data_IF_501858383010
#
_entry.id   IF_501858383010
#
_cell.length_a   1.000
_cell.length_b   1.000
_cell.length_c   1.000
_cell.angle_alpha   90.00
_cell.angle_beta   90.00
_cell.angle_gamma   90.00
#
_symmetry.space_group_name_H-M   'P 1'
#
loop_
_entity.id
_entity.type
_entity.pdbx_description
1 polymer ?
#
# COMPACT_ATOMS: atom_id res chain seq x y z
N UNK A 1 3.93 -12.85 40.73
CA UNK A 1 2.77 -12.80 41.76
C UNK A 1 3.15 -13.77 43.13
N UNK A 2 4.22 -14.86 43.13
CA UNK A 2 4.17 -15.46 44.32
C UNK A 2 4.75 -14.87 45.64
N UNK A 3 3.65 -15.21 46.67
CA UNK A 3 3.90 -14.73 48.09
C UNK A 3 5.46 -15.24 48.71
N UNK A 4 6.24 -16.11 48.01
CA UNK A 4 7.82 -16.76 48.36
C UNK A 4 8.59 -15.93 48.16
N UNK A 5 8.70 -14.95 47.13
CA UNK A 5 9.98 -14.16 46.84
C UNK A 5 10.08 -12.93 48.13
N UNK A 6 11.15 -12.51 48.11
CA UNK A 6 11.69 -11.34 48.92
C UNK A 6 11.70 -10.10 48.49
N UNK A 7 11.28 -9.22 48.84
CA UNK A 7 11.26 -7.79 48.58
C UNK A 7 12.62 -7.75 48.00
N UNK A 8 13.96 -8.07 47.78
CA UNK A 8 15.28 -7.62 47.34
C UNK A 8 14.71 -8.43 46.01
N UNK A 9 14.26 -9.60 46.01
CA UNK A 9 14.14 -10.12 44.28
C UNK A 9 13.06 -9.66 43.58
N UNK A 10 12.15 -9.09 44.08
CA UNK A 10 11.03 -8.19 43.50
C UNK A 10 11.76 -6.91 42.97
N UNK A 11 12.15 -6.53 43.60
CA UNK A 11 13.06 -5.20 43.15
C UNK A 11 14.20 -5.36 42.26
N UNK A 12 14.56 -6.66 42.06
CA UNK A 12 15.31 -6.81 41.30
C UNK A 12 15.26 -7.21 39.63
N UNK A 13 13.73 -8.19 40.09
CA UNK A 13 12.71 -8.27 38.50
C UNK A 13 11.81 -7.09 38.26
N UNK A 14 11.81 -5.97 39.06
CA UNK A 14 11.34 -4.56 38.56
C UNK A 14 12.20 -4.69 38.00
N UNK A 15 13.37 -3.84 38.23
CA UNK A 15 14.64 -3.17 37.63
C UNK A 15 14.36 -3.86 36.20
N UNK A 16 14.78 -5.15 35.60
CA UNK A 16 14.62 -6.23 34.34
C UNK A 16 12.98 -5.40 33.54
N UNK A 17 11.70 -5.74 34.63
CA UNK A 17 10.87 -5.00 34.09
C UNK A 17 10.18 -3.59 33.10
N UNK A 18 11.33 -2.75 33.78
CA UNK A 18 11.31 -1.31 33.83
C UNK A 18 12.26 -1.19 32.76
N UNK A 19 13.28 -2.26 32.29
CA UNK A 19 14.21 -2.33 30.81
C UNK A 19 13.73 -2.76 30.20
N UNK A 20 12.42 -3.64 30.18
CA UNK A 20 11.79 -4.34 29.31
C UNK A 20 10.95 -3.64 28.75
N UNK A 21 10.22 -2.65 29.45
CA UNK A 21 9.34 -1.49 29.06
C UNK A 21 10.11 -0.54 28.02
N UNK A 22 11.00 0.22 29.23
CA UNK A 22 11.94 1.09 27.93
C UNK A 22 12.09 0.36 26.46
N UNK A 23 12.65 -0.99 26.61
CA UNK A 23 12.95 -1.24 25.54
C UNK A 23 11.71 -1.58 24.52
N UNK A 24 10.72 -1.78 24.58
CA UNK A 24 9.43 -1.29 23.89
C UNK A 24 8.99 -0.47 23.34
N UNK A 25 9.22 0.05 24.25
CA UNK A 25 9.17 2.02 24.03
C UNK A 25 10.46 2.18 22.83
N UNK A 26 11.34 2.11 22.82
CA UNK A 26 12.84 2.22 22.02
C UNK A 26 11.99 1.91 20.99
N UNK A 27 11.81 0.37 20.64
CA UNK A 27 11.27 -0.50 19.50
C UNK A 27 10.48 0.60 18.27
N UNK A 28 9.37 1.07 19.08
CA UNK A 28 7.97 1.62 18.40
C UNK A 28 8.92 2.64 18.21
N UNK A 29 9.53 3.53 18.81
CA UNK A 29 9.96 4.85 18.73
C UNK A 29 11.29 4.64 17.24
N UNK A 30 12.02 3.88 17.35
CA UNK A 30 12.91 3.49 16.41
C UNK A 30 12.38 2.77 14.86
N UNK A 31 11.21 2.21 14.73
CA UNK A 31 10.47 1.62 13.79
C UNK A 31 10.24 2.49 12.67
N UNK A 32 10.87 2.22 12.09
CA UNK A 32 10.68 3.53 10.64
C UNK A 32 10.52 2.61 9.38
N UNK A 33 9.80 3.35 8.21
CA UNK A 33 10.17 3.37 6.97
C UNK A 33 10.45 4.18 6.33
N UNK A 34 11.42 4.51 5.29
CA UNK A 34 11.79 5.39 4.37
C UNK A 34 11.87 6.87 5.54
N UNK A 35 12.06 6.96 6.41
CA UNK A 35 12.11 8.13 7.08
C UNK A 35 10.73 8.03 8.56
N UNK A 36 9.71 7.26 7.70
CA UNK A 36 8.37 7.52 8.56
C UNK A 36 8.38 6.72 9.91
N UNK A 37 8.35 7.26 10.92
CA UNK A 37 7.92 6.57 12.42
C UNK A 37 6.52 5.77 12.21
N UNK A 38 6.16 4.80 12.20
CA UNK A 38 5.58 3.90 12.19
C UNK A 38 4.45 3.90 13.86
N UNK A 39 4.83 3.60 14.73
CA UNK A 39 4.95 3.42 15.95
C UNK A 39 4.87 4.12 17.20
N UNK A 40 5.09 5.48 16.83
CA UNK A 40 5.75 6.23 17.98
C UNK A 40 3.99 7.47 18.22
N UNK A 41 3.32 6.88 17.09
CA UNK A 41 2.04 7.46 17.74
C UNK A 41 1.65 8.92 16.52
N UNK A 42 2.49 8.65 15.65
CA UNK A 42 2.55 10.14 14.43
C UNK A 42 1.79 10.09 13.92
N UNK A 43 0.81 8.52 13.35
CA UNK A 43 0.06 8.24 12.29
C UNK A 43 -1.40 7.74 13.07
N UNK A 44 -1.49 7.57 14.50
CA UNK A 44 -2.27 7.36 15.49
C UNK A 44 -4.01 8.34 15.12
N UNK A 45 -3.86 9.43 15.27
CA UNK A 45 -4.79 10.52 14.89
C UNK A 45 -5.75 9.74 13.45
N UNK A 46 -7.34 10.36 13.89
CA UNK A 46 -8.14 9.63 12.93
C UNK A 46 -8.16 10.97 12.00
N UNK A 47 -8.50 10.62 10.27
CA UNK A 47 -8.94 11.41 9.49
C UNK A 47 -7.33 11.35 8.82
N UNK A 48 -6.98 13.08 8.15
CA UNK A 48 -5.80 13.20 7.68
C UNK A 48 -4.51 12.56 8.64
N UNK A 49 -4.66 12.60 9.39
CA UNK A 49 -3.01 12.55 11.04
C UNK A 49 -2.69 10.71 10.29
N UNK A 50 -3.40 9.77 9.57
CA UNK A 50 -2.65 8.95 8.72
C UNK A 50 -1.67 9.15 7.68
N UNK A 51 -0.94 7.76 7.65
CA UNK A 51 -0.46 7.46 6.42
C UNK A 51 -1.26 7.56 5.20
N UNK A 52 -1.22 8.61 4.31
CA UNK A 52 -1.86 8.99 3.02
C UNK A 52 -1.55 7.83 2.10
N UNK A 53 -2.64 6.89 1.56
CA UNK A 53 -2.01 6.26 -0.03
C UNK A 53 -2.60 6.59 -0.48
N UNK A 54 -2.49 7.00 -1.94
CA UNK A 54 -3.29 7.40 -3.37
C UNK A 54 -3.27 6.12 -4.32
N UNK A 55 -4.61 6.04 -4.73
CA UNK A 55 -4.70 4.85 -5.41
C UNK A 55 -5.45 5.41 -6.58
N UNK A 56 -6.31 6.25 -6.95
CA UNK A 56 -7.04 6.54 -8.01
C UNK A 56 -6.32 7.89 -8.49
N UNK A 57 -6.50 8.68 -9.93
CA UNK A 57 -6.37 9.06 -10.69
C UNK A 57 -6.56 10.61 -10.18
N UNK A 58 -7.58 10.88 -9.43
CA UNK A 58 -8.74 12.00 -8.84
C UNK A 58 -8.06 12.52 -7.49
N UNK A 59 -8.58 13.47 -6.70
CA UNK A 59 -8.27 13.79 -5.61
C UNK A 59 -9.50 13.84 -4.61
N UNK A 60 -10.20 12.63 -5.14
CA UNK A 60 -11.67 12.29 -4.11
C UNK A 60 -11.33 11.53 -2.57
N UNK A 61 -11.35 11.99 -1.30
CA UNK A 61 -11.03 10.94 -0.82
C UNK A 61 -11.91 9.76 -0.35
N UNK A 62 -11.78 9.12 -0.31
CA UNK A 62 -12.01 7.75 0.22
C UNK A 62 -12.12 6.81 -1.34
N UNK A 63 -12.21 7.41 -2.40
CA UNK A 63 -11.86 6.90 -3.46
C UNK A 63 -11.00 7.17 -4.72
N UNK A 64 -10.14 8.01 -4.66
CA UNK A 64 -8.54 8.27 -5.09
C UNK A 64 -7.61 7.95 -3.85
N UNK A 65 -7.94 8.13 -2.72
CA UNK A 65 -7.15 8.04 -1.60
C UNK A 65 -7.82 7.76 -0.38
N UNK A 66 -7.17 7.16 0.82
CA UNK A 66 -7.47 7.54 2.15
C UNK A 66 -6.31 7.13 3.12
N UNK A 67 -6.51 7.75 4.33
CA UNK A 67 -5.48 7.42 4.90
C UNK A 67 -5.41 6.30 5.87
N UNK A 68 -4.32 5.79 6.53
CA UNK A 68 -4.04 4.46 6.98
C UNK A 68 -3.21 4.82 8.72
N UNK A 69 -4.20 4.64 9.34
CA UNK A 69 -3.96 5.11 10.84
C UNK A 69 -3.09 4.29 11.57
N UNK A 70 -2.22 3.97 12.00
CA UNK A 70 -1.37 3.62 12.96
C UNK A 70 -1.53 3.38 14.76
N UNK A 71 -1.94 2.82 15.25
CA UNK A 71 -1.90 3.24 16.53
C UNK A 71 -0.32 3.13 17.32
N UNK A 72 -0.12 4.10 18.18
CA UNK A 72 1.55 4.66 19.16
C UNK A 72 1.57 3.04 19.67
N UNK A 73 2.61 2.25 19.77
CA UNK A 73 3.11 1.05 20.43
C UNK A 73 3.82 1.08 21.68
N UNK A 74 4.18 2.60 21.99
CA UNK A 74 4.82 2.89 23.23
C UNK A 74 3.99 2.39 24.51
N UNK A 75 5.28 2.29 25.29
CA UNK A 75 4.58 1.33 26.63
C UNK A 75 3.53 2.26 27.55
N UNK A 76 3.34 3.37 27.44
CA UNK A 76 2.36 4.47 27.83
C UNK A 76 1.06 4.45 26.90
N UNK A 77 1.50 4.38 25.12
CA UNK A 77 0.05 4.27 24.97
C UNK A 77 -0.57 2.34 25.05
N UNK A 78 0.11 1.51 25.39
CA UNK A 78 -0.27 0.35 25.23
C UNK A 78 -0.85 0.55 27.30
N UNK A 79 -0.49 1.49 28.26
CA UNK A 79 -0.86 1.13 29.54
C UNK A 79 -0.36 0.74 30.23
N UNK A 80 1.01 0.29 29.93
CA UNK A 80 2.04 -0.32 30.68
C UNK A 80 3.43 0.40 31.45
N UNK A 81 3.31 1.69 31.05
CA UNK A 81 4.06 2.37 31.75
C UNK A 81 3.91 2.36 33.20
N UNK A 82 3.16 2.92 34.01
CA UNK A 82 2.78 2.72 35.33
C UNK A 82 3.15 1.34 36.29
N UNK A 83 2.95 0.19 35.45
CA UNK A 83 3.05 -1.17 36.25
C UNK A 83 4.67 -1.42 36.81
N UNK A 84 4.40 -2.08 37.66
CA UNK A 84 5.71 -2.37 38.49
C UNK A 84 5.34 -3.56 39.23
N UNK A 85 7.04 -4.05 40.17
CA UNK A 85 6.48 -5.57 40.51
C UNK A 85 6.98 -5.63 41.93
N UNK A 86 6.75 -4.51 42.49
CA UNK A 86 7.47 -4.05 43.91
C UNK A 86 6.55 -4.49 44.89
N UNK A 87 5.47 -5.47 44.81
CA UNK A 87 4.55 -5.94 45.83
C UNK A 87 3.81 -6.78 45.05
N UNK A 88 3.33 -7.82 45.86
CA UNK A 88 2.39 -8.57 44.73
C UNK A 88 0.88 -8.38 44.08
N UNK A 89 0.47 -7.17 44.93
CA UNK A 89 -0.94 -6.26 44.48
C UNK A 89 -0.35 -6.01 43.33
N UNK A 90 0.37 -5.13 42.95
CA UNK A 90 1.49 -4.91 41.64
C UNK A 90 1.23 -5.40 40.86
N UNK A 91 2.07 -6.43 41.37
CA UNK A 91 2.61 -7.36 40.42
C UNK A 91 1.26 -8.47 39.82
N UNK A 92 0.45 -8.50 40.48
CA UNK A 92 -1.28 -8.58 39.79
C UNK A 92 -1.33 -7.67 38.68
N UNK A 93 -1.88 -6.78 39.30
CA UNK A 93 -2.31 -5.46 37.87
C UNK A 93 -1.48 -5.84 36.98
N UNK A 94 -0.37 -5.79 37.64
CA UNK A 94 0.88 -5.81 36.01
C UNK A 94 0.61 -7.00 34.96
N UNK A 95 0.09 -7.86 35.66
CA UNK A 95 -0.50 -8.76 34.36
C UNK A 95 -1.68 -8.59 33.72
N UNK A 96 -2.52 -7.75 34.54
CA UNK A 96 -3.81 -7.40 33.68
C UNK A 96 -3.74 -6.58 32.74
N UNK A 97 -2.76 -5.69 32.75
CA UNK A 97 -1.81 -3.88 32.59
C UNK A 97 -1.19 -4.65 30.79
N UNK A 98 -0.45 -6.21 31.18
CA UNK A 98 0.19 -6.96 30.38
C UNK A 98 -0.56 -7.77 29.16
N UNK A 99 -1.74 -8.05 29.78
CA UNK A 99 -2.93 -9.21 29.25
C UNK A 99 -3.46 -7.82 27.93
N UNK A 100 -4.03 -6.57 28.64
CA UNK A 100 -4.45 -5.74 27.96
C UNK A 100 -3.45 -4.80 26.85
N UNK A 101 -2.49 -4.96 26.89
CA UNK A 101 -1.12 -4.31 25.84
C UNK A 101 -1.21 -5.30 25.30
N UNK A 102 -1.45 -6.62 25.48
CA UNK A 102 -1.47 -7.78 24.39
C UNK A 102 -2.65 -7.83 22.73
N UNK A 103 -3.73 -7.38 23.87
CA UNK A 103 -5.19 -7.72 23.18
C UNK A 103 -5.02 -5.89 22.49
N UNK A 104 -4.16 -5.24 22.71
CA UNK A 104 -3.98 -3.42 21.85
C UNK A 104 -3.36 -4.16 20.91
N UNK A 105 -1.88 -4.74 20.75
CA UNK A 105 -1.12 -5.18 19.61
C UNK A 105 -1.51 -6.04 18.91
N UNK A 106 -2.37 -6.75 19.68
CA UNK A 106 -3.77 -8.06 18.23
C UNK A 106 -4.55 -6.91 17.85
N UNK A 107 -5.14 -5.95 18.26
CA UNK A 107 -6.11 -5.78 17.33
C UNK A 107 -5.58 -4.44 16.40
N UNK A 108 -4.45 -4.37 16.88
CA UNK A 108 -3.84 -2.90 16.00
C UNK A 108 -3.27 -4.21 14.79
N UNK A 109 -2.40 -5.59 14.81
CA UNK A 109 -2.23 -6.11 13.61
C UNK A 109 -3.38 -6.68 13.21
N UNK A 110 -4.36 -6.97 13.39
CA UNK A 110 -5.49 -7.24 12.91
C UNK A 110 -5.75 -6.28 12.01
N UNK A 111 -6.14 -4.97 12.32
CA UNK A 111 -6.00 -3.84 11.26
C UNK A 111 -5.59 -3.45 10.42
N UNK A 112 -3.92 -4.01 10.93
CA UNK A 112 -2.48 -3.77 9.62
C UNK A 112 -3.33 -4.68 8.43
N UNK A 113 -3.50 -6.08 8.94
CA UNK A 113 -4.07 -6.97 8.24
C UNK A 113 -5.29 -6.56 7.08
N UNK A 114 -6.32 -6.00 7.97
CA UNK A 114 -7.23 -5.53 6.72
C UNK A 114 -7.04 -4.55 5.82
N UNK A 115 -5.80 -3.45 6.35
CA UNK A 115 -4.98 -3.22 5.26
C UNK A 115 -4.38 -3.61 4.06
N UNK A 116 -3.98 -4.37 4.36
CA UNK A 116 -2.84 -5.11 3.59
C UNK A 116 -3.98 -5.63 2.75
N UNK A 117 -4.81 -6.70 3.12
CA UNK A 117 -5.93 -6.95 1.95
C UNK A 117 -6.87 -5.89 1.47
N UNK A 118 -6.94 -5.40 1.52
CA UNK A 118 -7.43 -4.11 1.19
C UNK A 118 -6.78 -3.73 0.03
N UNK A 119 -5.29 -3.28 0.04
CA UNK A 119 -4.54 -2.86 -0.44
C UNK A 119 -4.09 -4.02 -1.58
N UNK A 120 -4.23 -5.23 -1.44
CA UNK A 120 -4.29 -6.16 -2.64
C UNK A 120 -4.95 -6.40 -3.44
N UNK A 121 -6.03 -6.56 -2.73
CA UNK A 121 -6.99 -6.22 -3.87
C UNK A 121 -7.22 -4.99 -4.45
N UNK A 122 -6.88 -3.46 -4.18
CA UNK A 122 -7.05 -2.32 -5.07
C UNK A 122 -5.87 -2.43 -5.95
N UNK A 123 -4.81 -3.20 -5.97
CA UNK A 123 -4.04 -3.76 -6.92
C UNK A 123 -4.26 -4.25 -7.83
N UNK A 124 -5.18 -5.72 -7.65
CA UNK A 124 -5.61 -6.58 -8.27
C UNK A 124 -6.47 -5.66 -9.59
N UNK A 125 -7.33 -4.78 -9.06
CA UNK A 125 -8.31 -4.09 -9.04
C UNK A 125 -8.16 -3.28 -10.49
N UNK A 126 -6.59 -2.59 -9.88
CA UNK A 126 -5.56 -1.42 -10.81
C UNK A 126 -5.18 -2.28 -11.81
N UNK A 127 -4.37 -3.19 -11.41
CA UNK A 127 -4.17 -4.32 -13.23
C UNK A 127 -5.10 -4.37 -13.61
N UNK A 128 -6.57 -4.60 -13.84
CA UNK A 128 -7.27 -5.17 -14.41
C UNK A 128 -7.98 -3.49 -15.52
N UNK A 129 -7.76 -2.24 -14.83
CA UNK A 129 -8.07 -1.40 -15.38
C UNK A 129 -6.88 -0.98 -16.50
N UNK A 130 -5.33 -1.37 -15.46
CA UNK A 130 -4.60 -0.99 -16.86
C UNK A 130 -4.33 -1.63 -18.06
N UNK A 131 -4.72 -3.12 -18.00
CA UNK A 131 -4.89 -4.13 -19.22
C UNK A 131 -6.50 -3.53 -19.94
N UNK A 132 -7.11 -2.75 -19.52
CA UNK A 132 -8.61 -2.44 -19.72
C UNK A 132 -8.18 -1.19 -20.69
N UNK A 133 -7.35 -0.52 -20.11
CA UNK A 133 -6.62 0.76 -21.05
C UNK A 133 -5.99 0.88 -22.07
N UNK A 134 -4.93 0.04 -21.72
CA UNK A 134 -3.85 -0.88 -22.88
C UNK A 134 -4.66 -1.18 -24.00
N UNK A 135 -5.83 -2.38 -23.92
CA UNK A 135 -6.75 -2.59 -24.76
C UNK A 135 -7.08 -1.68 -25.84
N UNK A 136 -7.74 -0.50 -24.97
CA UNK A 136 -8.47 0.54 -25.32
C UNK A 136 -7.67 1.14 -26.37
N UNK A 137 -6.47 1.80 -25.92
CA UNK A 137 -5.33 2.26 -26.06
C UNK A 137 -5.07 1.77 -27.50
N UNK A 138 -5.12 0.06 -27.71
CA UNK A 138 -4.81 -0.25 -28.86
C UNK A 138 -5.55 -0.16 -30.00
N UNK A 139 -6.88 -0.57 -29.76
CA UNK A 139 -7.90 -0.14 -30.58
C UNK A 139 -8.02 1.30 -31.19
N UNK A 140 -7.63 2.06 -30.05
CA UNK A 140 -7.56 3.60 -31.10
C UNK A 140 -6.68 3.96 -31.72
N UNK A 141 -5.35 3.38 -31.74
CA UNK A 141 -4.01 3.60 -31.82
C UNK A 141 -3.39 2.66 -33.15
N UNK A 142 -3.47 1.26 -32.48
CA UNK A 142 -2.54 -0.02 -33.45
C UNK A 142 -3.48 0.79 -35.30
N UNK A 143 -2.92 0.27 -35.95
CA UNK A 143 -3.61 0.22 -37.01
C UNK A 143 -3.39 -1.34 -37.13
N UNK A 144 -4.28 -2.02 -38.28
CA UNK A 144 -4.35 -3.14 -38.56
C UNK A 144 -3.48 -3.44 -39.97
N UNK A 145 -2.34 -3.73 -39.57
CA UNK A 145 -1.32 -4.09 -40.65
C UNK A 145 -1.62 -5.10 -41.67
N UNK A 146 -2.97 -5.53 -41.86
CA UNK A 146 -3.21 -6.40 -42.65
C UNK A 146 -4.03 -5.62 -43.53
N UNK A 147 -4.82 -4.93 -43.11
CA UNK A 147 -5.51 -3.67 -43.88
C UNK A 147 -4.87 -3.22 -44.49
N UNK A 148 -4.18 -2.20 -43.99
CA UNK A 148 -3.10 -1.15 -44.34
C UNK A 148 -2.00 -1.62 -45.49
N UNK A 149 -1.38 -2.82 -45.25
CA UNK A 149 -1.26 -3.37 -45.90
C UNK A 149 -1.83 -3.34 -47.93
N UNK A 150 -3.27 -4.40 -47.54
CA UNK A 150 -3.88 -4.39 -48.46
C UNK A 150 -4.48 -3.07 -49.21
N UNK A 151 -5.01 -1.91 -48.58
CA UNK A 151 -4.97 -0.64 -48.88
C UNK A 151 -3.48 -0.20 -49.77
N UNK A 152 -2.37 -0.31 -49.20
CA UNK A 152 -1.08 -0.21 -50.06
C UNK A 152 -0.90 -0.67 -51.05
N UNK A 153 -0.70 -2.06 -51.46
CA UNK A 153 -1.17 -2.57 -52.40
C UNK A 153 -2.26 -2.39 -53.40
N UNK A 154 -3.46 -2.19 -52.66
CA UNK A 154 -4.16 -1.65 -53.91
C UNK A 154 -4.08 -0.15 -54.79
N UNK A 155 -3.49 0.84 -53.73
CA UNK A 155 -3.42 2.12 -54.13
C UNK A 155 -1.75 2.23 -55.02
N UNK A 156 -0.84 0.76 -54.86
CA UNK A 156 0.18 0.89 -55.81
C UNK A 156 -0.40 0.18 -57.44
N UNK A 157 -1.31 -0.67 -57.17
CA UNK A 157 -1.85 -1.49 -58.39
C UNK A 157 -2.12 -0.38 -59.19
N UNK A 158 -3.21 0.55 -58.66
CA UNK A 158 -3.97 1.29 -59.34
C UNK A 158 -2.92 2.49 -59.55
N UNK A 159 -2.70 2.73 -59.31
CA UNK A 159 -1.02 3.88 -59.92
C UNK A 159 -0.33 2.87 -60.73
N UNK A 160 0.02 1.94 -61.04
CA UNK A 160 0.86 1.46 -62.24
C UNK A 160 -0.29 1.30 -63.49
N UNK A 161 -1.46 0.48 -63.03
CA UNK A 161 -2.15 0.81 -63.65
C UNK A 161 -2.98 1.85 -64.60
N UNK A 162 -3.31 2.92 -64.11
CA UNK A 162 -3.15 4.71 -63.75
C UNK A 162 -2.20 5.17 -64.97
N UNK A 163 -0.77 4.77 -64.84
CA UNK A 163 0.70 4.83 -65.34
C UNK A 163 0.31 4.11 -67.01
N UNK A 164 0.27 3.16 -67.00
CA UNK A 164 -0.12 2.29 -68.02
C UNK A 164 -1.62 2.57 -68.76
N UNK A 165 -2.57 3.16 -68.68
CA UNK A 165 -3.63 3.72 -69.28
C UNK A 165 -2.86 5.02 -69.67
N UNK A 166 -2.49 5.96 -68.86
CA UNK A 166 -2.34 7.22 -69.22
C UNK A 166 -0.91 6.86 -70.55
N UNK A 167 -0.13 5.96 -70.48
CA UNK A 167 0.97 5.85 -71.66
C UNK A 167 -0.09 5.36 -72.79
N UNK A 168 -1.08 4.31 -73.04
CA UNK A 168 -1.75 3.41 -73.70
C UNK A 168 -2.89 4.92 -74.66
N UNK A 169 -3.73 5.81 -73.37
CA UNK A 169 -4.26 7.11 -74.14
C UNK A 169 -3.21 8.18 -74.85
N UNK A 170 -2.24 8.31 -74.51
CA UNK A 170 -1.16 8.86 -75.41
C UNK A 170 -0.42 7.82 -76.65
N UNK A 171 -0.51 7.36 -76.55
CA UNK A 171 -0.69 6.80 -78.28
C UNK A 171 -1.52 6.55 -78.85
N UNK A 172 -2.73 6.84 -78.95
CA UNK A 172 -3.72 6.96 -80.09
C UNK A 172 -3.83 7.89 -80.70
N UNK A 173 -3.08 8.95 -80.27
CA UNK A 173 -3.00 10.44 -80.88
C UNK A 173 -1.95 10.55 -81.92
N UNK A 174 -0.76 9.33 -81.98
CA UNK A 174 0.43 9.37 -82.49
C UNK A 174 -0.18 8.31 -84.30
N UNK A 175 -1.11 8.02 -83.89
CA UNK A 175 -1.16 6.41 -85.24
C UNK A 175 -2.70 7.02 -86.23
N UNK A 176 -3.18 8.42 -85.73
CA UNK A 176 -3.43 8.98 -86.91
C UNK A 176 -3.00 10.50 -87.49
#
# INVERSE_FOLDING_TARGET
>A
SNGALLDQDRQALDVEYQQLKSEITRIANTTNYNGNYLLDGTYSGAGQAGLKFHIGTYNVQNEDYYYVSLASMTATAMGIDGSNLLNTSSAQSSIDSIDGAINAKDTERTRIGSYVERLQNTILNLQVQEESATRSESQIRDADIAQEMSNFVRSQILMQTGVAMLSQANMVPQIV
#
